data_IF_992366748759
#
_entry.id   IF_992366748759
#
_cell.length_a   1.000
_cell.length_b   1.000
_cell.length_c   1.000
_cell.angle_alpha   90.00
_cell.angle_beta   90.00
_cell.angle_gamma   90.00
#
_symmetry.space_group_name_H-M   'P 1'
#
loop_
_entity.id
_entity.type
_entity.pdbx_description
1 polymer ?
#
# COMPACT_ATOMS: atom_id res chain seq x y z
N UNK A 1 -3.49 14.39 6.22
CA UNK A 1 -3.01 13.54 5.92
C UNK A 1 -3.60 12.30 5.00
N UNK A 2 -4.50 12.38 4.81
CA UNK A 2 -5.72 11.58 3.92
C UNK A 2 -5.02 11.72 2.06
N UNK A 3 -4.58 13.05 2.08
CA UNK A 3 -4.69 13.73 0.74
C UNK A 3 -2.53 13.26 0.51
N UNK A 4 -2.14 12.89 1.76
CA UNK A 4 -0.49 12.74 1.76
C UNK A 4 -0.02 11.18 1.55
N UNK A 5 -1.04 10.52 2.25
CA UNK A 5 -1.06 9.00 1.71
C UNK A 5 -1.71 8.51 0.31
N UNK A 6 -2.39 9.07 0.13
CA UNK A 6 -3.12 9.32 -1.67
C UNK A 6 -1.96 9.38 -2.68
N UNK A 7 -1.52 10.21 -1.89
CA UNK A 7 -0.60 11.17 -3.43
C UNK A 7 0.57 10.40 -3.36
N UNK A 8 1.27 9.82 -2.31
CA UNK A 8 2.36 8.62 -2.03
C UNK A 8 2.23 7.61 -2.59
N UNK A 9 0.79 6.76 -2.77
CA UNK A 9 0.45 5.25 -2.97
C UNK A 9 0.38 5.51 -4.82
N UNK A 10 -0.42 7.15 -5.23
CA UNK A 10 -0.64 7.08 -6.79
C UNK A 10 0.90 7.33 -7.28
N UNK A 11 2.19 8.20 -6.65
CA UNK A 11 2.95 8.72 -7.40
C UNK A 11 3.96 7.35 -7.53
N UNK A 12 3.90 6.57 -6.43
CA UNK A 12 4.53 4.95 -6.26
C UNK A 12 3.80 4.10 -7.09
N UNK A 13 2.79 3.76 -7.38
CA UNK A 13 2.26 3.28 -7.86
C UNK A 13 2.12 3.55 -10.02
N UNK A 14 2.23 4.56 -10.61
CA UNK A 14 2.10 5.42 -11.70
C UNK A 14 3.29 5.62 -12.14
N UNK A 15 4.46 6.03 -11.13
CA UNK A 15 6.11 6.88 -11.90
C UNK A 15 6.96 5.48 -11.26
N UNK A 16 6.88 5.35 -9.96
CA UNK A 16 8.23 4.61 -9.27
C UNK A 16 8.30 3.68 -9.82
N UNK A 17 7.08 2.61 -9.57
CA UNK A 17 7.24 1.07 -9.80
C UNK A 17 7.64 0.49 -11.53
N UNK A 18 6.49 1.63 -12.41
CA UNK A 18 7.17 1.49 -13.89
C UNK A 18 8.84 1.61 -14.01
N UNK A 19 9.27 2.61 -13.67
CA UNK A 19 10.20 3.31 -13.69
C UNK A 19 11.51 1.92 -13.36
N UNK A 20 11.14 1.55 -11.72
CA UNK A 20 11.99 0.72 -11.45
C UNK A 20 12.30 -0.64 -12.09
N UNK A 21 10.92 -1.10 -12.89
CA UNK A 21 10.98 -2.52 -13.34
C UNK A 21 11.25 -2.41 -14.94
N UNK A 22 11.02 -0.71 -15.50
CA UNK A 22 11.99 -0.63 -16.91
C UNK A 22 13.65 -0.18 -16.73
N UNK A 23 13.91 -0.06 -15.61
CA UNK A 23 15.33 0.65 -15.81
C UNK A 23 16.50 -0.51 -15.30
N UNK A 24 15.80 -1.18 -13.85
CA UNK A 24 16.50 -2.09 -13.34
C UNK A 24 16.64 -3.29 -14.04
N UNK A 25 17.49 -4.41 -13.70
CA UNK A 25 17.22 -6.09 -13.73
C UNK A 25 16.15 -6.49 -12.93
N UNK A 26 15.70 -7.91 -13.40
CA UNK A 26 14.74 -7.83 -12.31
C UNK A 26 15.23 -8.68 -10.78
N UNK A 27 16.50 -8.95 -11.05
CA UNK A 27 17.45 -9.06 -9.40
C UNK A 27 17.57 -8.15 -8.78
N UNK A 28 17.80 -6.52 -9.67
CA UNK A 28 18.22 -5.87 -8.17
C UNK A 28 16.65 -4.91 -8.27
N UNK A 29 16.01 -5.11 -9.13
CA UNK A 29 14.37 -4.34 -9.35
C UNK A 29 13.49 -5.35 -7.83
N UNK A 30 13.80 -6.75 -7.68
CA UNK A 30 13.54 -7.40 -6.89
C UNK A 30 14.37 -7.23 -5.59
N UNK A 31 15.50 -7.10 -5.33
CA UNK A 31 16.10 -6.46 -4.17
C UNK A 31 15.91 -5.06 -3.44
N UNK A 32 14.94 -4.13 -4.37
CA UNK A 32 14.84 -2.81 -4.15
C UNK A 32 13.03 -3.57 -3.10
N UNK A 33 12.42 -3.88 -4.08
CA UNK A 33 10.93 -3.76 -3.46
C UNK A 33 11.00 -4.70 -2.06
N UNK A 34 11.60 -5.57 -2.36
CA UNK A 34 11.82 -6.29 -0.68
C UNK A 34 12.18 -5.84 0.23
N UNK A 35 12.90 -4.08 0.06
CA UNK A 35 13.39 -3.42 1.03
C UNK A 35 12.68 -2.20 1.30
N UNK A 36 12.13 -1.92 -0.08
CA UNK A 36 11.18 -1.42 0.23
C UNK A 36 9.94 -0.90 0.33
N UNK A 37 8.95 -2.00 0.21
CA UNK A 37 7.67 -2.45 1.09
C UNK A 37 7.29 -2.72 2.49
N UNK A 38 8.30 -2.93 3.55
CA UNK A 38 7.86 -3.56 4.94
C UNK A 38 7.89 -1.93 5.19
N UNK A 39 9.22 -0.61 5.00
CA UNK A 39 8.94 0.72 5.35
C UNK A 39 7.90 1.82 4.84
N UNK A 40 7.38 1.37 3.34
CA UNK A 40 6.28 2.00 3.18
C UNK A 40 5.17 1.84 4.01
N UNK A 41 4.64 0.38 4.11
CA UNK A 41 3.56 0.24 4.38
C UNK A 41 3.40 -0.09 6.35
N UNK A 42 4.53 0.44 6.80
CA UNK A 42 4.60 0.28 8.27
C UNK A 42 4.53 2.40 8.30
N UNK A 43 5.34 2.82 7.38
CA UNK A 43 5.03 4.51 7.27
C UNK A 43 3.56 4.85 7.10
N UNK A 44 3.29 4.45 5.79
CA UNK A 44 1.92 4.88 5.79
C UNK A 44 0.57 4.32 6.42
N UNK A 45 1.14 3.15 7.37
CA UNK A 45 0.22 2.83 8.14
C UNK A 45 0.02 3.72 9.45
N UNK A 46 1.16 3.63 9.70
CA UNK A 46 1.81 4.73 10.88
C UNK A 46 0.82 6.26 10.23
N UNK A 47 0.58 7.18 9.55
CA UNK A 47 0.26 8.13 9.14
C UNK A 47 -1.37 7.90 8.82
N UNK A 48 -1.63 6.62 8.66
CA UNK A 48 -3.43 6.23 8.57
C UNK A 48 -3.62 6.33 9.98
N UNK A 49 -3.11 5.71 10.71
CA UNK A 49 -3.46 5.36 12.40
C UNK A 49 -3.49 6.60 13.28
N UNK A 50 -2.45 7.48 12.61
CA UNK A 50 -2.61 9.09 13.24
C UNK A 50 -3.72 9.39 12.75
N UNK A 51 -4.09 9.85 11.24
CA UNK A 51 -5.44 10.16 10.89
C UNK A 51 -6.80 9.67 11.64
N UNK A 52 -6.76 8.29 11.81
CA UNK A 52 -7.61 8.07 12.52
C UNK A 52 -7.75 8.58 14.22
N UNK A 53 -6.71 8.49 14.84
CA UNK A 53 -6.72 9.03 16.38
C UNK A 53 -7.01 10.25 16.23
N UNK A 54 -6.81 11.49 15.34
CA UNK A 54 -6.88 12.90 15.54
C UNK A 54 -7.71 13.37 14.92
N UNK A 55 -8.44 12.81 13.75
CA UNK A 55 -10.05 12.99 13.11
C UNK A 55 -11.38 13.62 14.34
N UNK A 56 -11.60 14.73 14.20
CA UNK A 56 -12.89 14.80 14.75
C UNK A 56 -13.79 14.50 14.03
N UNK A 57 -14.04 14.36 12.89
CA UNK A 57 -15.21 13.40 11.99
C UNK A 57 -15.18 11.98 11.91
N UNK A 58 -16.11 11.00 12.71
CA UNK A 58 -15.80 10.02 12.69
C UNK A 58 -15.89 9.08 11.71
N UNK A 59 -16.26 9.98 10.23
CA UNK A 59 -16.34 8.91 8.94
C UNK A 59 -14.50 8.97 8.74
N UNK A 60 -13.77 10.09 8.77
CA UNK A 60 -12.22 9.93 8.47
C UNK A 60 -11.93 9.64 9.30
N UNK A 61 -12.35 9.35 11.04
CA UNK A 61 -11.78 8.63 11.59
C UNK A 61 -11.37 6.96 11.48
N UNK A 62 -12.78 6.20 10.95
CA UNK A 62 -12.58 5.40 10.22
C UNK A 62 -11.96 4.94 9.01
N UNK A 63 -12.33 5.42 8.11
CA UNK A 63 -11.07 5.33 7.50
C UNK A 63 -9.53 5.47 7.57
N UNK A 64 -9.02 6.39 8.01
CA UNK A 64 -7.83 6.25 8.90
C UNK A 64 -7.64 4.92 9.63
N UNK A 65 -8.52 4.69 10.50
CA UNK A 65 -8.10 3.09 11.23
C UNK A 65 -8.32 2.07 10.03
N UNK A 66 -9.55 2.00 8.93
CA UNK A 66 -8.97 0.89 8.20
C UNK A 66 -8.13 0.71 7.19
N UNK A 67 -7.74 2.14 6.67
CA UNK A 67 -6.24 2.16 6.01
C UNK A 67 -5.18 1.76 6.71
N UNK A 68 -5.02 1.67 8.04
CA UNK A 68 -4.22 1.55 8.85
C UNK A 68 -3.59 -0.13 9.44
N UNK A 69 -5.23 -0.64 9.43
CA UNK A 69 -5.20 -2.30 9.29
C UNK A 69 -4.94 -2.94 7.90
N UNK A 70 -5.60 -2.11 6.72
CA UNK A 70 -4.94 -2.40 5.64
C UNK A 70 -3.60 -2.75 5.18
N UNK A 71 -2.66 -1.73 5.87
CA UNK A 71 -1.45 -1.50 5.74
C UNK A 71 -0.49 -2.84 6.45
N UNK A 72 -1.01 -2.89 7.78
CA UNK A 72 -0.76 -4.01 8.73
C UNK A 72 -1.02 -5.07 7.80
N UNK A 73 -2.21 -5.74 7.16
CA UNK A 73 -1.84 -6.90 6.86
C UNK A 73 -1.30 -6.86 5.04
N UNK A 74 -1.18 -5.93 4.73
CA UNK A 74 -0.07 -5.69 3.30
C UNK A 74 1.26 -6.05 4.13
N UNK A 75 1.56 -5.81 4.96
CA UNK A 75 2.95 -5.55 5.52
C UNK A 75 3.48 -7.26 6.15
N UNK A 76 1.95 -7.94 6.64
CA UNK A 76 2.55 -9.40 7.00
C UNK A 76 1.89 -9.77 5.36
N UNK A 77 1.39 -9.95 4.61
CA UNK A 77 1.50 -10.39 3.56
C UNK A 77 2.83 -10.46 2.72
N UNK A 78 3.32 -9.36 2.79
CA UNK A 78 4.93 -9.04 1.98
C UNK A 78 5.95 -10.67 1.96
N UNK A 79 5.79 -10.70 3.27
CA UNK A 79 7.11 -12.00 3.60
C UNK A 79 6.19 -13.45 2.54
N UNK A 80 4.97 -13.25 2.74
CA UNK A 80 4.60 -15.07 2.02
C UNK A 80 4.49 -14.47 0.46
N UNK A 81 4.05 -13.42 0.09
CA UNK A 81 4.13 -13.03 -1.34
C UNK A 81 5.95 -13.44 -1.72
N UNK A 82 6.84 -12.93 -1.19
CA UNK A 82 8.37 -13.15 -1.13
C UNK A 82 9.05 -14.37 -1.34
N UNK A 83 8.19 -15.50 -0.12
CA UNK A 83 8.67 -16.96 0.02
C UNK A 83 8.39 -17.56 -1.84
N UNK A 84 7.12 -17.04 -1.94
CA UNK A 84 6.51 -17.84 -3.25
C UNK A 84 6.58 -17.20 -4.44
N UNK A 85 7.40 -16.09 -4.60
CA UNK A 85 8.86 -15.42 -5.54
C UNK A 85 9.73 -16.24 -5.73
N UNK A 86 10.19 -16.36 -4.48
CA UNK A 86 11.40 -17.37 -4.27
C UNK A 86 11.54 -19.08 -4.89
N UNK A 87 10.21 -19.30 -4.26
CA UNK A 87 9.91 -21.04 -5.07
C UNK A 87 9.82 -20.68 -6.14
N UNK A 88 9.91 -19.87 -7.02
CA UNK A 88 8.97 -19.97 -8.38
C UNK A 88 7.53 -20.42 -8.33
N UNK A 89 6.99 -20.59 -7.46
CA UNK A 89 5.69 -20.88 -7.68
C UNK A 89 4.54 -19.33 -8.26
N UNK A 90 4.59 -19.84 -9.31
CA UNK A 90 3.74 -18.65 -10.02
C UNK A 90 2.40 -18.67 -9.74
N UNK A 91 2.24 -19.36 -9.37
CA UNK A 91 0.27 -19.45 -8.96
C UNK A 91 0.24 -18.65 -7.67
N UNK A 92 0.87 -19.34 -6.86
CA UNK A 92 0.95 -18.70 -5.43
C UNK A 92 1.17 -17.24 -5.00
N UNK A 93 2.07 -16.99 -6.17
CA UNK A 93 2.91 -15.96 -6.63
C UNK A 93 1.43 -14.51 -6.83
N UNK A 94 0.74 -15.08 -8.02
CA UNK A 94 -0.25 -14.63 -8.52
C UNK A 94 -1.55 -14.08 -7.81
N UNK A 95 -1.90 -15.13 -7.02
CA UNK A 95 -3.08 -15.10 -6.01
C UNK A 95 -2.41 -14.15 -4.98
N UNK A 96 -0.96 -14.12 -4.15
CA UNK A 96 -0.56 -13.26 -3.28
C UNK A 96 -0.79 -11.82 -3.45
N UNK A 97 0.01 -12.04 -4.93
CA UNK A 97 0.34 -10.60 -5.03
C UNK A 97 -1.21 -9.65 -5.76
N UNK A 98 -1.61 -10.54 -6.44
CA UNK A 98 -3.18 -9.92 -7.11
C UNK A 98 -4.07 -9.79 -5.63
N UNK A 99 -4.28 -10.21 -4.33
CA UNK A 99 -4.60 -9.93 -3.36
C UNK A 99 -4.02 -8.72 -2.92
N UNK A 100 -2.84 -8.30 -2.87
CA UNK A 100 -2.33 -6.81 -2.66
C UNK A 100 -2.05 -5.72 -2.68
N UNK A 101 -2.50 -6.36 -4.32
CA UNK A 101 -2.79 -5.05 -5.38
C UNK A 101 -4.44 -4.48 -4.97
N UNK A 102 -5.70 -5.75 -4.86
CA UNK A 102 -6.71 -5.47 -4.75
C UNK A 102 -6.52 -4.38 -3.14
N UNK A 103 -5.88 -4.79 -2.58
CA UNK A 103 -5.67 -4.32 -1.23
C UNK A 103 -5.64 -2.42 -1.07
N UNK A 104 -4.18 -2.78 -1.85
CA UNK A 104 -3.74 -1.59 -1.90
C UNK A 104 -4.90 -0.63 -3.10
N UNK A 105 -5.54 -0.97 -4.15
CA UNK A 105 -6.97 -0.47 -5.03
C UNK A 105 -8.10 0.13 -3.88
N UNK A 106 -8.35 -0.70 -2.98
CA UNK A 106 -9.62 -0.60 -1.98
C UNK A 106 -8.68 0.71 -1.25
N UNK A 107 -7.86 0.80 -0.22
CA UNK A 107 -7.27 1.77 0.21
C UNK A 107 -6.83 3.22 -0.67
N UNK A 108 -6.73 2.98 -1.49
CA UNK A 108 -6.72 4.42 -2.49
C UNK A 108 -8.50 4.76 -2.13
N UNK A 109 -8.86 4.01 -2.92
CA UNK A 109 -10.61 4.30 -2.79
C UNK A 109 -11.47 4.70 -1.66
N UNK A 110 -11.20 4.61 -0.40
CA UNK A 110 -11.35 4.77 0.51
C UNK A 110 -10.95 6.09 0.80
N UNK A 111 -9.55 6.32 0.53
CA UNK A 111 -8.97 7.88 0.71
C UNK A 111 -9.46 8.80 -0.27
N UNK A 112 -9.76 8.34 -1.45
CA UNK A 112 -10.26 9.26 -2.59
C UNK A 112 -11.30 9.72 -1.60
N UNK A 113 -12.47 8.96 -1.61
CA UNK A 113 -14.28 8.82 -1.32
C UNK A 113 -13.79 9.69 0.10
N UNK A 114 -13.27 9.44 1.49
CA UNK A 114 -12.90 10.44 2.40
C UNK A 114 -12.94 11.98 2.58
N UNK A 115 -11.35 11.90 1.01
CA UNK A 115 -11.23 13.15 0.37
C UNK A 115 -12.35 14.17 -0.36
N UNK A 116 -13.34 13.61 -1.15
CA UNK A 116 -14.19 14.23 -1.73
C UNK A 116 -15.62 14.62 -1.53
N UNK A 117 -15.91 13.54 -0.12
CA UNK A 117 -16.64 13.92 1.07
C UNK A 117 -16.19 14.89 1.83
N UNK A 118 -15.51 15.52 1.84
CA UNK A 118 -15.31 16.33 2.74
C UNK A 118 -14.75 17.72 2.25
N UNK A 119 -14.89 18.11 0.60
CA UNK A 119 -14.57 19.11 -0.29
C UNK A 119 -16.18 19.72 -1.25
N UNK A 120 -17.19 19.25 -0.49
CA UNK A 120 -18.69 19.22 -0.23
C UNK A 120 -19.69 19.41 0.31
#
# INVERSE_FOLDING_TARGET
MMVAVLSVMVFFSLIIAPMLFSTLSATYAGAFVRKFFPRYYLILGLVSLLTGLIATDATVAGIGFACAVLFLLSLFLTPAINRASDRHDKRQFALLHGGSVLISLLQMGLLLWGILRLSW
#
